data_IF_147334539613
#
_entry.id   IF_147334539613
#
_cell.length_a   1.000
_cell.length_b   1.000
_cell.length_c   1.000
_cell.angle_alpha   90.00
_cell.angle_beta   90.00
_cell.angle_gamma   90.00
#
_symmetry.space_group_name_H-M   'P 1'
#
loop_
_entity.id
_entity.type
_entity.pdbx_description
1 polymer ?
#
# COMPACT_ATOMS: atom_id res chain seq x y z
N UNK A 1 9.25 9.69 10.54
CA UNK A 1 9.50 8.45 10.42
C UNK A 1 8.79 7.54 9.40
N UNK A 2 8.55 7.46 8.71
CA UNK A 2 7.76 6.41 7.74
C UNK A 2 7.25 5.12 8.74
N UNK A 3 6.02 5.12 9.13
CA UNK A 3 5.46 4.05 9.96
C UNK A 3 5.00 2.63 9.04
N UNK A 4 6.21 1.58 8.65
CA UNK A 4 5.86 0.07 8.23
C UNK A 4 4.96 -0.27 8.85
N UNK A 5 4.09 -0.79 8.40
CA UNK A 5 3.23 -1.62 8.70
C UNK A 5 3.38 -2.94 9.37
N UNK A 6 3.38 -3.31 10.19
CA UNK A 6 3.73 -4.43 10.83
C UNK A 6 2.41 -4.70 11.13
N UNK A 7 1.98 -6.25 10.03
CA UNK A 7 0.47 -6.56 10.01
C UNK A 7 0.96 -8.05 11.27
N UNK A 8 1.68 -8.26 12.23
CA UNK A 8 1.45 -8.53 13.77
C UNK A 8 0.53 -8.36 13.96
N UNK A 9 -0.82 -8.95 14.42
CA UNK A 9 -1.67 -8.29 15.50
C UNK A 9 -0.87 -8.10 16.81
N UNK A 10 -1.19 -6.95 17.85
CA UNK A 10 -0.81 -6.67 18.58
C UNK A 10 -0.63 -8.27 19.42
N UNK A 11 0.26 -8.11 20.60
CA UNK A 11 0.46 -9.47 21.99
C UNK A 11 -0.83 -9.08 22.63
N UNK A 12 -2.33 -9.43 22.46
CA UNK A 12 -3.34 -9.27 23.17
C UNK A 12 -3.30 -10.27 24.06
N UNK A 13 -3.36 -10.53 25.51
CA UNK A 13 -3.67 -11.92 26.31
C UNK A 13 -5.31 -12.08 25.74
N UNK A 14 -5.67 -13.61 25.92
CA UNK A 14 -6.73 -13.99 25.72
C UNK A 14 -7.50 -14.14 26.80
N UNK A 15 -6.99 -13.41 28.11
CA UNK A 15 -7.99 -12.54 29.03
C UNK A 15 -8.72 -11.11 28.98
N UNK A 16 -7.98 -10.80 28.11
CA UNK A 16 -8.67 -9.45 27.19
C UNK A 16 -9.76 -9.45 26.47
N UNK A 17 -9.79 -10.65 25.98
CA UNK A 17 -10.39 -10.82 24.46
C UNK A 17 -11.64 -12.01 24.87
N UNK A 18 -11.57 -12.82 26.22
CA UNK A 18 -12.49 -13.53 26.53
C UNK A 18 -12.54 -13.57 27.82
N UNK A 19 -13.95 -13.80 28.33
CA UNK A 19 -14.11 -13.60 29.86
C UNK A 19 -14.70 -15.32 30.64
N UNK A 20 -14.32 -16.56 29.85
CA UNK A 20 -13.99 -17.89 30.05
C UNK A 20 -13.00 -18.24 30.44
N UNK A 21 -12.05 -17.06 30.04
CA UNK A 21 -10.12 -17.83 29.99
C UNK A 21 -9.49 -17.65 31.93
N UNK A 22 -8.78 -18.67 32.36
CA UNK A 22 -8.22 -18.27 33.48
C UNK A 22 -7.48 -16.43 33.70
N UNK A 23 -7.91 -15.84 34.23
CA UNK A 23 -6.96 -14.07 34.88
C UNK A 23 -5.34 -14.33 34.96
N UNK A 24 -4.91 -15.45 35.12
CA UNK A 24 -3.45 -15.79 34.94
C UNK A 24 -2.73 -16.58 33.88
N UNK A 25 -3.32 -16.51 32.71
CA UNK A 25 -3.49 -17.35 31.60
C UNK A 25 -2.48 -16.06 31.00
N UNK A 26 -1.11 -16.10 30.68
CA UNK A 26 0.11 -15.74 29.88
C UNK A 26 -0.01 -15.75 28.16
N UNK A 27 -0.86 -16.87 27.47
CA UNK A 27 -1.10 -17.42 26.43
C UNK A 27 -1.54 -15.84 25.43
N UNK A 28 -0.83 -15.46 24.62
CA UNK A 28 -1.46 -14.39 23.75
C UNK A 28 -2.39 -15.10 22.64
N UNK A 29 -3.71 -14.46 21.97
CA UNK A 29 -4.24 -14.67 21.11
C UNK A 29 -4.23 -15.46 20.04
N UNK A 30 -2.99 -15.08 19.31
CA UNK A 30 -2.17 -15.17 18.24
C UNK A 30 -1.57 -17.02 18.80
N UNK A 31 -0.67 -17.28 20.03
CA UNK A 31 -0.46 -18.10 19.99
C UNK A 31 -1.37 -19.55 20.15
N UNK A 32 -2.63 -18.99 20.88
CA UNK A 32 -3.53 -20.11 20.62
C UNK A 32 -4.25 -20.33 19.98
N UNK A 33 -4.10 -19.01 18.70
CA UNK A 33 -4.85 -19.03 17.11
C UNK A 33 -3.77 -20.49 16.29
N UNK A 34 -2.14 -20.22 16.68
CA UNK A 34 -1.21 -20.85 16.18
C UNK A 34 -1.21 -22.92 16.59
N UNK A 35 -2.15 -22.78 17.66
CA UNK A 35 -2.08 -23.54 18.53
C UNK A 35 -3.16 -24.94 18.01
N UNK A 36 -4.61 -23.95 17.81
CA UNK A 36 -5.79 -24.52 17.88
C UNK A 36 -5.53 -24.87 16.00
N UNK A 37 -6.01 -23.77 15.04
CA UNK A 37 -6.15 -23.57 13.91
C UNK A 37 -5.97 -24.90 12.92
N UNK A 38 -4.79 -25.41 12.97
CA UNK A 38 -4.12 -26.66 12.41
C UNK A 38 -5.14 -27.95 13.40
N UNK A 39 -5.41 -28.17 13.99
CA UNK A 39 -6.15 -28.94 14.93
C UNK A 39 -7.20 -29.19 14.00
N UNK A 40 -8.12 -27.90 13.55
CA UNK A 40 -9.10 -28.00 13.09
C UNK A 40 -9.16 -27.67 11.57
N UNK A 41 -7.76 -28.46 11.32
CA UNK A 41 -8.10 -28.79 9.50
C UNK A 41 -7.52 -27.27 8.61
N UNK A 42 -7.37 -26.45 9.39
CA UNK A 42 -6.97 -25.08 9.00
C UNK A 42 -5.53 -25.65 8.30
N UNK A 43 -5.04 -24.37 7.42
CA UNK A 43 -3.48 -23.99 7.36
C UNK A 43 -2.54 -23.59 9.06
N UNK A 44 -2.17 -24.22 8.70
CA UNK A 44 -0.69 -23.31 9.91
C UNK A 44 -0.42 -21.86 9.64
N UNK A 45 -0.67 -21.47 11.14
CA UNK A 45 -0.65 -19.70 11.38
C UNK A 45 0.36 -19.14 10.51
N UNK A 46 -0.15 -18.17 9.70
CA UNK A 46 1.21 -17.60 9.20
C UNK A 46 1.71 -18.42 8.00
N UNK A 47 0.71 -19.24 7.21
CA UNK A 47 0.62 -19.45 5.95
C UNK A 47 0.06 -19.33 4.93
N UNK A 48 0.59 -19.57 3.75
CA UNK A 48 -0.11 -18.92 2.20
C UNK A 48 -0.14 -20.42 1.76
N UNK A 49 -1.66 -20.15 1.01
CA UNK A 49 -2.20 -21.54 0.42
C UNK A 49 -1.10 -21.31 -1.01
N UNK A 50 -1.22 -22.84 -1.45
CA UNK A 50 -1.02 -23.46 -2.99
C UNK A 50 -2.23 -22.54 -3.91
N UNK A 51 -3.64 -22.82 -3.33
CA UNK A 51 -4.48 -22.12 -4.11
C UNK A 51 -4.53 -20.17 -3.63
N UNK A 52 -4.36 -19.93 -2.96
CA UNK A 52 -3.66 -18.29 -2.94
C UNK A 52 -2.90 -17.82 -4.09
N UNK A 53 -2.10 -18.93 -4.56
CA UNK A 53 -0.97 -18.15 -5.42
C UNK A 53 -1.54 -18.77 -7.08
N UNK A 54 -2.24 -19.89 -6.93
CA UNK A 54 -2.87 -20.09 -7.81
C UNK A 54 -4.20 -19.59 -8.77
N UNK A 55 -4.83 -18.92 -7.64
CA UNK A 55 -5.97 -17.84 -7.83
C UNK A 55 -5.39 -16.38 -8.48
N UNK A 56 -3.95 -16.29 -8.69
CA UNK A 56 -3.36 -14.81 -8.67
C UNK A 56 -1.88 -14.73 -9.68
N UNK A 57 -2.07 -13.68 -10.54
CA UNK A 57 -0.72 -13.37 -11.39
C UNK A 57 -0.23 -12.36 -11.19
N UNK A 58 0.97 -12.33 -11.18
CA UNK A 58 1.97 -11.43 -11.45
C UNK A 58 1.76 -10.84 -12.49
N UNK A 59 1.95 -9.60 -12.71
CA UNK A 59 1.61 -8.80 -13.83
C UNK A 59 2.94 -7.59 -13.92
N UNK A 60 3.85 -7.65 -15.12
CA UNK A 60 4.74 -6.94 -15.37
C UNK A 60 4.17 -6.05 -16.26
N UNK A 61 4.23 -4.66 -15.84
CA UNK A 61 3.78 -3.83 -16.55
C UNK A 61 5.34 -2.57 -16.97
N UNK A 62 5.24 -2.88 -18.29
CA UNK A 62 6.00 -1.52 -18.97
C UNK A 62 5.02 -0.01 -18.81
N UNK A 63 5.78 0.88 -18.53
CA UNK A 63 4.96 2.01 -18.46
C UNK A 63 5.65 3.03 -19.20
N UNK A 64 5.63 3.71 -19.88
CA UNK A 64 5.32 4.98 -21.16
C UNK A 64 7.40 5.18 -21.18
N UNK A 65 7.68 5.51 -22.26
CA UNK A 65 9.04 5.53 -22.38
C UNK A 65 9.62 6.87 -22.42
N UNK A 66 8.70 7.70 -21.91
CA UNK A 66 8.64 9.99 -21.84
C UNK A 66 7.46 9.77 -21.27
N UNK A 67 7.61 11.09 -20.23
CA UNK A 67 6.74 11.47 -19.30
C UNK A 67 6.90 11.52 -18.15
N UNK A 68 6.05 11.93 -17.20
CA UNK A 68 6.63 12.38 -15.84
C UNK A 68 5.90 11.88 -14.73
N UNK A 69 6.17 11.35 -13.57
CA UNK A 69 5.65 10.94 -12.32
C UNK A 69 5.85 12.09 -11.22
N UNK A 70 5.31 12.35 -10.88
CA UNK A 70 5.39 13.61 -9.18
C UNK A 70 5.70 13.28 -8.26
N UNK A 71 6.73 12.66 -7.93
CA UNK A 71 7.22 12.36 -6.58
C UNK A 71 6.56 13.20 -4.90
N UNK A 72 5.32 12.89 -4.76
CA UNK A 72 4.28 13.51 -3.83
C UNK A 72 5.40 13.51 -2.36
N UNK A 73 5.91 12.92 -1.93
CA UNK A 73 6.64 13.03 -1.14
C UNK A 73 8.53 13.73 -1.01
N UNK A 74 8.34 14.26 -1.89
CA UNK A 74 9.90 15.05 -2.50
C UNK A 74 9.55 16.42 -0.99
N UNK A 75 10.64 16.85 -0.70
CA UNK A 75 10.35 18.46 -0.02
C UNK A 75 9.70 19.60 -0.57
N UNK A 76 9.87 19.54 -1.89
CA UNK A 76 9.58 21.04 -2.92
C UNK A 76 7.90 20.39 -3.24
N UNK A 77 7.77 19.28 -3.85
CA UNK A 77 6.61 18.48 -3.91
C UNK A 77 5.39 19.25 -2.05
N UNK A 78 6.09 19.21 -1.46
CA UNK A 78 5.02 19.19 0.03
C UNK A 78 4.40 20.79 0.21
N UNK A 79 5.93 21.62 0.01
CA UNK A 79 5.79 22.54 0.49
C UNK A 79 4.90 23.35 -1.13
N UNK A 80 4.50 22.82 -1.94
CA UNK A 80 3.96 23.35 -3.03
C UNK A 80 2.35 22.89 -2.84
N UNK A 81 2.43 22.15 -2.31
CA UNK A 81 1.08 21.04 -1.96
C UNK A 81 0.77 21.92 -0.86
N UNK A 82 1.42 21.77 0.42
CA UNK A 82 1.05 22.71 1.53
C UNK A 82 0.57 24.42 1.20
N UNK A 83 0.95 25.24 0.09
CA UNK A 83 0.81 26.35 -0.48
C UNK A 83 -0.71 26.42 -1.01
N UNK A 84 -0.82 25.10 -2.08
CA UNK A 84 -1.82 25.68 -2.95
C UNK A 84 -3.05 24.81 -2.55
N UNK A 85 -3.08 24.25 -1.31
CA UNK A 85 -4.19 23.40 -0.64
C UNK A 85 -4.05 23.99 0.23
N UNK A 86 -3.86 24.84 0.89
CA UNK A 86 -3.93 24.99 2.67
C UNK A 86 -5.37 25.71 2.79
N UNK A 87 -5.80 26.38 1.78
CA UNK A 87 -7.13 27.02 2.45
C UNK A 87 -8.09 26.48 1.92
N UNK A 88 -8.06 25.21 1.43
CA UNK A 88 -9.01 24.20 1.20
C UNK A 88 -9.30 22.47 1.64
N UNK A 89 -8.39 21.92 0.79
CA UNK A 89 -8.57 20.29 1.13
C UNK A 89 -8.05 20.04 2.33
N UNK A 90 -6.76 21.26 2.69
CA UNK A 90 -6.11 20.78 4.05
C UNK A 90 -7.05 21.17 5.12
N UNK A 91 -7.30 22.88 5.32
CA UNK A 91 -8.74 22.96 6.41
C UNK A 91 -9.62 21.49 6.27
N UNK A 92 -10.25 21.29 4.95
CA UNK A 92 -11.28 20.07 5.06
C UNK A 92 -10.87 18.93 6.05
N UNK A 93 -9.96 18.46 5.78
CA UNK A 93 -9.26 17.20 6.48
C UNK A 93 -8.70 17.74 7.99
N UNK A 94 -8.45 18.69 8.17
CA UNK A 94 -8.15 19.32 9.73
C UNK A 94 -6.81 18.91 9.89
N UNK A 95 -6.24 19.68 8.27
CA UNK A 95 -4.63 19.23 8.70
C UNK A 95 -4.27 21.14 8.91
N UNK A 96 -3.51 21.31 9.49
CA UNK A 96 -2.67 22.77 9.57
C UNK A 96 -1.52 22.12 8.45
N UNK A 97 -0.75 21.41 8.49
CA UNK A 97 0.88 21.66 7.88
C UNK A 97 0.67 20.24 7.31
N UNK A 98 1.12 20.35 5.97
CA UNK A 98 1.33 19.08 5.04
C UNK A 98 2.28 18.54 4.96
N UNK A 99 2.76 17.27 5.65
CA UNK A 99 4.21 16.73 5.83
C UNK A 99 4.46 15.11 5.38
N UNK A 100 5.13 14.17 5.32
CA UNK A 100 5.48 13.02 5.22
C UNK A 100 4.45 12.18 6.19
N UNK A 101 4.22 12.53 7.11
CA UNK A 101 3.20 11.93 8.14
C UNK A 101 1.71 11.31 7.43
N UNK A 102 1.10 12.69 7.01
CA UNK A 102 0.06 12.40 6.94
C UNK A 102 -0.43 12.51 5.10
N UNK A 103 0.66 12.20 4.30
CA UNK A 103 0.73 11.60 3.15
C UNK A 103 1.17 10.08 3.09
N UNK A 104 1.76 9.39 4.23
CA UNK A 104 1.96 8.29 4.80
C UNK A 104 0.96 7.81 5.69
N UNK A 105 -0.16 7.81 5.95
CA UNK A 105 -0.84 7.67 7.06
C UNK A 105 -1.63 6.86 6.70
N UNK A 106 -1.98 5.63 7.14
CA UNK A 106 -3.28 4.72 7.28
C UNK A 106 -4.15 4.57 7.54
N UNK A 107 -4.61 5.62 8.07
CA UNK A 107 -6.00 6.63 8.87
C UNK A 107 -6.81 7.04 7.60
N UNK A 108 -8.04 6.46 7.77
CA UNK A 108 -9.11 6.47 7.06
C UNK A 108 -9.89 7.64 6.32
N UNK A 109 -9.65 8.49 7.44
CA UNK A 109 -9.91 10.09 7.84
C UNK A 109 -8.89 10.65 7.15
N UNK A 110 -7.36 10.31 6.27
CA UNK A 110 -6.60 10.77 5.71
C UNK A 110 -6.51 10.24 4.20
N UNK A 111 -7.57 9.56 3.67
CA UNK A 111 -7.84 8.93 2.45
C UNK A 111 -8.38 10.02 1.77
N UNK A 112 -9.41 10.88 1.83
CA UNK A 112 -9.66 12.07 1.65
C UNK A 112 -8.58 12.86 1.34
N UNK A 113 -7.85 13.40 2.02
CA UNK A 113 -6.49 14.20 1.70
C UNK A 113 -5.31 13.62 0.77
N UNK A 114 -4.93 12.14 1.10
CA UNK A 114 -4.48 11.97 -0.03
C UNK A 114 -4.69 11.47 -1.62
N UNK A 115 -5.91 11.27 -2.00
CA UNK A 115 -6.81 11.18 -3.16
C UNK A 115 -6.86 12.63 -3.40
N UNK A 116 -7.46 13.35 -2.71
CA UNK A 116 -7.51 14.76 -2.95
C UNK A 116 -6.30 15.50 -3.85
N UNK A 117 -5.35 15.77 -3.10
CA UNK A 117 -4.06 15.72 -3.57
C UNK A 117 -4.05 14.97 -4.84
N UNK A 118 -4.06 13.46 -5.10
CA UNK A 118 -3.54 13.11 -6.52
C UNK A 118 -4.48 13.53 -7.49
N UNK A 119 -5.85 13.86 -6.95
CA UNK A 119 -6.94 14.79 -8.11
C UNK A 119 -6.39 15.99 -8.43
N UNK A 120 -6.01 17.06 -7.58
CA UNK A 120 -5.67 18.24 -7.76
C UNK A 120 -4.36 18.13 -8.59
N UNK A 121 -3.10 16.96 -8.52
CA UNK A 121 -2.20 16.72 -8.82
C UNK A 121 -2.70 16.62 -10.68
N UNK A 122 -3.69 15.28 -10.58
CA UNK A 122 -4.22 15.61 -12.03
C UNK A 122 -4.81 16.30 -12.93
N UNK A 123 -5.77 17.39 -12.37
CA UNK A 123 -6.42 18.39 -13.06
C UNK A 123 -5.57 19.84 -12.92
N UNK A 124 -4.58 20.04 -12.10
CA UNK A 124 -4.10 21.61 -12.25
C UNK A 124 -3.04 21.89 -12.33
N UNK A 125 -1.93 20.18 -12.61
CA UNK A 125 -0.54 20.52 -12.80
C UNK A 125 -0.15 20.54 -14.14
N UNK A 126 0.62 21.49 -15.00
CA UNK A 126 1.34 21.20 -15.91
C UNK A 126 2.68 21.05 -15.76
N UNK A 127 3.55 20.46 -16.37
CA UNK A 127 4.72 20.21 -15.99
C UNK A 127 5.49 21.18 -16.95
N UNK A 128 6.85 21.38 -16.67
CA UNK A 128 7.76 22.58 -17.45
C UNK A 128 7.79 22.67 -18.87
N UNK A 129 7.81 21.38 -19.33
CA UNK A 129 7.78 21.04 -20.78
C UNK A 129 6.32 21.06 -21.55
N UNK A 130 5.19 21.66 -20.48
CA UNK A 130 3.99 22.04 -21.33
C UNK A 130 2.69 20.42 -21.06
N UNK A 131 3.55 19.44 -20.43
CA UNK A 131 2.82 18.50 -20.62
C UNK A 131 2.10 17.84 -18.91
N UNK A 132 0.91 17.30 -18.79
CA UNK A 132 0.80 16.72 -17.73
C UNK A 132 1.49 15.30 -17.22
N UNK A 133 1.53 15.49 -15.89
CA UNK A 133 2.19 14.07 -15.34
C UNK A 133 1.37 13.09 -15.55
N UNK A 134 2.08 11.86 -16.38
CA UNK A 134 1.17 10.44 -15.81
C UNK A 134 0.74 9.65 -14.70
N UNK A 135 1.47 10.39 -13.73
CA UNK A 135 0.77 9.62 -12.41
C UNK A 135 1.48 10.04 -10.99
N UNK A 136 1.49 9.46 -9.92
CA UNK A 136 2.19 10.03 -8.78
C UNK A 136 3.49 8.92 -8.69
N UNK A 137 4.28 9.01 -7.56
CA UNK A 137 5.21 8.10 -7.19
C UNK A 137 5.05 8.21 -5.45
N UNK A 138 5.17 7.49 -4.99
CA UNK A 138 5.07 7.68 -3.11
C UNK A 138 5.69 6.05 -2.47
N UNK A 139 6.57 6.34 -0.90
CA UNK A 139 7.10 5.56 -0.79
C UNK A 139 6.12 3.87 0.06
N UNK A 140 6.65 2.62 -0.88
CA UNK A 140 6.13 1.98 0.25
C UNK A 140 6.08 1.45 1.66
N UNK A 141 4.66 1.40 2.30
CA UNK A 141 4.59 0.80 3.84
C UNK A 141 4.97 -0.68 4.14
N UNK A 142 4.94 -1.18 3.14
CA UNK A 142 5.42 -2.76 3.80
C UNK A 142 6.70 -3.22 3.20
N UNK A 143 7.61 -1.94 3.12
CA UNK A 143 9.40 -2.02 3.58
C UNK A 143 9.93 -1.26 2.41
N UNK A 144 11.36 -0.80 2.82
CA UNK A 144 12.34 -0.16 1.76
C UNK A 144 12.50 -0.94 0.81
N UNK A 145 12.61 -2.38 0.54
CA UNK A 145 13.53 -3.51 -0.09
C UNK A 145 11.74 -3.38 -0.91
N UNK A 146 11.19 -2.98 -1.05
CA UNK A 146 9.61 -3.12 -2.30
C UNK A 146 9.71 -2.27 -2.95
N UNK A 147 10.96 -1.24 -2.70
CA UNK A 147 10.43 -0.23 -3.79
C UNK A 147 9.80 0.92 -3.84
N UNK A 148 9.39 2.17 -4.21
CA UNK A 148 8.47 2.81 -4.68
C UNK A 148 7.15 2.58 -5.34
N UNK A 149 5.43 2.81 -5.03
CA UNK A 149 4.46 2.58 -5.76
C UNK A 149 4.43 3.79 -6.19
N UNK A 150 3.59 3.07 -8.09
CA UNK A 150 3.52 3.83 -8.40
C UNK A 150 1.57 4.06 -9.06
N UNK A 151 1.39 5.00 -9.32
CA UNK A 151 -0.09 5.00 -8.94
C UNK A 151 -0.18 6.12 -10.51
N UNK A 152 -0.69 5.21 -11.58
CA UNK A 152 -0.39 6.04 -13.05
C UNK A 152 -2.48 6.21 -13.34
N UNK A 153 -2.52 7.80 -13.74
CA UNK A 153 -3.57 7.94 -14.48
C UNK A 153 -4.18 7.28 -15.74
N UNK A 154 -5.25 6.55 -16.03
CA UNK A 154 -5.29 6.19 -17.05
C UNK A 154 -6.53 7.17 -18.12
N UNK A 155 -5.79 8.37 -18.13
CA UNK A 155 -6.36 9.41 -19.12
C UNK A 155 -6.84 9.03 -20.20
N UNK A 156 -6.47 8.08 -20.96
CA UNK A 156 -6.78 8.41 -22.23
C UNK A 156 -8.27 7.27 -22.12
N UNK A 157 -8.44 6.16 -21.45
CA UNK A 157 -9.43 5.33 -20.92
C UNK A 157 -10.31 6.25 -20.10
N UNK A 158 -10.11 7.00 -19.34
CA UNK A 158 -11.40 7.85 -18.83
C UNK A 158 -11.89 8.42 -19.54
N UNK A 159 -11.26 9.76 -20.67
CA UNK A 159 -11.65 10.49 -21.75
C UNK A 159 -12.27 9.70 -22.92
N UNK A 160 -12.42 8.39 -22.92
CA UNK A 160 -12.61 7.29 -24.12
C UNK A 160 -11.90 8.04 -25.03
N UNK A 161 -10.77 8.44 -25.16
CA UNK A 161 -9.91 8.61 -26.44
C UNK A 161 -8.47 7.24 -26.96
N UNK A 162 -8.81 6.19 -26.38
CA UNK A 162 -7.98 4.90 -26.61
C UNK A 162 -7.59 4.61 -25.32
N UNK A 163 -6.83 3.57 -25.79
CA UNK A 163 -6.26 2.41 -24.55
C UNK A 163 -4.44 3.65 -24.37
N UNK A 164 -4.37 3.08 -22.54
CA UNK A 164 -3.40 3.95 -22.28
C UNK A 164 -2.35 3.48 -22.71
N UNK A 165 -0.75 4.60 -22.43
CA UNK A 165 0.51 3.70 -23.04
C UNK A 165 0.90 2.79 -22.12
N UNK A 166 0.12 2.10 -21.32
CA UNK A 166 0.93 0.98 -20.52
C UNK A 166 0.63 -0.48 -21.73
N UNK A 167 1.78 -1.19 -21.29
CA UNK A 167 1.96 -2.20 -22.07
C UNK A 167 2.12 -3.24 -21.06
N UNK A 168 1.05 -4.14 -20.72
CA UNK A 168 1.27 -5.66 -20.21
C UNK A 168 2.33 -6.54 -21.31
N UNK A 169 3.38 -6.41 -20.06
CA UNK A 169 4.72 -7.46 -21.00
C UNK A 169 3.95 -9.30 -20.91
N UNK A 170 3.98 -9.32 -19.63
CA UNK A 170 3.65 -10.56 -19.79
C UNK A 170 2.94 -11.05 -18.07
N UNK A 171 1.57 -11.84 -17.99
CA UNK A 171 1.03 -12.60 -16.33
C UNK A 171 2.36 -13.83 -16.25
N UNK A 172 2.80 -13.23 -15.05
CA UNK A 172 4.00 -14.90 -13.94
C UNK A 172 2.78 -14.93 -13.31
N UNK A 173 3.04 -16.55 -12.77
CA UNK A 173 2.46 -17.41 -12.13
C UNK A 173 3.58 -17.07 -10.44
N UNK A 174 2.50 -17.11 -9.48
CA UNK A 174 3.32 -16.72 -8.31
C UNK A 174 3.67 -18.30 -7.82
N UNK A 175 5.04 -18.62 -7.99
CA UNK A 175 5.54 -19.85 -8.14
C UNK A 175 6.07 -19.89 -6.08
N UNK A 176 6.99 -20.85 -5.42
CA UNK A 176 7.69 -20.95 -4.46
C UNK A 176 8.97 -20.14 -4.43
N UNK A 177 9.31 -20.15 -5.72
CA UNK A 177 10.33 -19.56 -5.80
C UNK A 177 10.84 -18.07 -6.19
N UNK A 178 9.55 -17.37 -6.74
CA UNK A 178 8.82 -16.24 -7.16
C UNK A 178 9.42 -14.88 -6.17
N UNK A 179 10.84 -14.61 -6.06
CA UNK A 179 11.75 -13.80 -5.46
C UNK A 179 11.00 -13.09 -4.66
N UNK A 180 10.21 -11.62 -5.26
CA UNK A 180 9.48 -10.40 -4.72
C UNK A 180 8.52 -11.35 -3.41
N UNK A 181 7.66 -12.28 -4.02
CA UNK A 181 6.81 -13.38 -2.98
C UNK A 181 7.90 -14.15 -2.04
N UNK A 182 9.19 -14.55 -2.06
CA UNK A 182 9.64 -15.25 -1.08
C UNK A 182 9.79 -13.92 -0.59
N UNK A 183 10.41 -12.66 -0.74
CA UNK A 183 10.82 -11.88 0.17
C UNK A 183 9.82 -11.12 0.96
N UNK A 184 8.49 -10.91 0.44
CA UNK A 184 7.43 -10.21 1.47
C UNK A 184 7.24 -11.60 1.99
N UNK A 185 7.40 -12.60 1.96
CA UNK A 185 6.56 -13.83 3.14
C UNK A 185 7.68 -14.16 4.01
N UNK A 186 9.20 -13.90 3.70
CA UNK A 186 10.29 -13.86 4.51
C UNK A 186 10.04 -12.67 5.62
N UNK A 187 9.94 -11.41 5.13
CA UNK A 187 9.73 -9.81 5.70
C UNK A 187 8.23 -9.96 6.58
N UNK A 188 7.32 -11.14 6.38
CA UNK A 188 6.42 -11.44 7.51
C UNK A 188 6.35 -12.53 8.07
N UNK A 189 7.38 -13.53 8.22
CA UNK A 189 7.35 -14.71 9.15
C UNK A 189 6.64 -15.71 8.07
N UNK A 190 6.19 -15.31 6.84
CA UNK A 190 5.54 -16.37 6.89
C UNK A 190 5.78 -17.58 5.81
N UNK A 191 5.32 -18.68 6.31
CA UNK A 191 5.61 -20.11 4.97
C UNK A 191 4.95 -20.66 3.86
N UNK A 192 5.28 -20.79 2.94
CA UNK A 192 4.93 -20.64 1.54
C UNK A 192 4.35 -22.76 1.29
N UNK A 193 3.38 -22.50 0.99
CA UNK A 193 3.15 -23.82 0.85
C UNK A 193 2.37 -24.25 -0.57
#
# INVERSE_FOLDING_TARGET
MLEYIRPDPPATLLSDLFDDVEPDDAATFAAQVATELPQHGAMPYRSISKGWRELRSLYELQLPYSGWFVDVTGAESISVLSERLGSTLLAECEVEHLTLSELTSSSEDLKKLTTGIATWIRDRTVLFDGERPLGIVYPSKWGTTLGDNYAMWLRRTDDGTGPDPVTEIEPSSIGKHTKPFVDAARLRGMRIF
#
